data_IF_555846957040
#
_entry.id   IF_555846957040
#
_cell.length_a   1.000
_cell.length_b   1.000
_cell.length_c   1.000
_cell.angle_alpha   90.00
_cell.angle_beta   90.00
_cell.angle_gamma   90.00
#
_symmetry.space_group_name_H-M   'P 1'
#
loop_
_entity.id
_entity.type
_entity.pdbx_description
1 polymer ?
#
# COMPACT_ATOMS: atom_id res chain seq x y z
N UNK A 1 -28.29 14.89 5.67
CA UNK A 1 -27.60 14.28 4.77
C UNK A 1 -25.96 13.76 5.87
N UNK A 2 -25.67 13.04 5.76
CA UNK A 2 -24.90 12.35 6.45
C UNK A 2 -23.22 13.61 6.12
N UNK A 3 -22.62 13.68 7.06
CA UNK A 3 -21.34 14.58 6.94
C UNK A 3 -20.22 13.84 5.63
N UNK A 4 -19.46 14.20 5.35
CA UNK A 4 -18.61 13.05 4.43
C UNK A 4 -17.79 13.23 5.36
N UNK A 5 -17.44 11.30 5.50
CA UNK A 5 -15.99 10.88 6.13
C UNK A 5 -14.69 11.84 5.43
N UNK A 6 -13.62 11.84 6.20
CA UNK A 6 -12.26 12.28 5.92
C UNK A 6 -11.08 11.38 5.98
N UNK A 7 -10.58 11.27 5.19
CA UNK A 7 -9.50 10.10 5.11
C UNK A 7 -8.24 11.07 5.00
N UNK A 8 -7.69 10.37 5.84
CA UNK A 8 -5.99 10.38 5.40
C UNK A 8 -5.03 9.62 4.98
N UNK A 9 -4.55 9.73 3.84
CA UNK A 9 -3.81 8.78 2.46
C UNK A 9 -2.39 9.59 3.17
N UNK A 10 -1.29 8.71 3.65
CA UNK A 10 0.22 8.44 3.29
C UNK A 10 0.89 7.63 2.48
N UNK A 11 1.80 7.96 1.92
CA UNK A 11 2.65 7.46 0.59
C UNK A 11 1.39 7.94 -0.41
N UNK A 12 0.40 9.01 -0.86
CA UNK A 12 -0.09 9.02 -1.97
C UNK A 12 0.71 9.54 -3.22
N UNK A 13 1.25 10.11 -3.11
CA UNK A 13 2.02 10.31 -4.39
C UNK A 13 2.78 9.03 -4.64
N UNK A 14 2.78 7.55 -4.41
CA UNK A 14 3.17 6.33 -4.97
C UNK A 14 2.07 5.95 -5.64
N UNK A 15 2.60 4.60 -7.02
CA UNK A 15 1.62 4.58 -7.47
C UNK A 15 0.37 3.91 -7.00
N UNK A 16 0.24 3.23 -5.76
CA UNK A 16 -0.86 2.68 -5.17
C UNK A 16 -1.89 4.07 -4.27
N UNK A 17 -0.98 4.29 -3.19
CA UNK A 17 -1.54 5.61 -3.00
C UNK A 17 -2.22 6.36 -3.67
N UNK A 18 -1.84 7.11 -4.98
CA UNK A 18 -2.27 7.98 -5.88
C UNK A 18 -3.90 7.58 -6.39
N UNK A 19 -3.83 5.92 -6.37
CA UNK A 19 -5.23 5.26 -7.19
C UNK A 19 -6.22 5.19 -5.68
N UNK A 20 -5.45 5.40 -4.72
CA UNK A 20 -6.50 5.11 -3.40
C UNK A 20 -7.04 6.64 -3.61
N UNK A 21 -6.28 7.55 -3.17
CA UNK A 21 -7.20 9.16 -3.22
C UNK A 21 -7.75 9.38 -4.47
N UNK A 22 -7.73 8.64 -5.58
CA UNK A 22 -8.96 8.88 -6.77
C UNK A 22 -10.12 8.25 -6.60
N UNK A 23 -10.11 6.89 -6.16
CA UNK A 23 -10.90 6.18 -5.41
C UNK A 23 -11.86 6.91 -4.31
N UNK A 24 -11.15 7.39 -3.49
CA UNK A 24 -11.64 7.96 -2.40
C UNK A 24 -12.58 9.29 -2.66
N UNK A 25 -12.08 9.86 -3.27
CA UNK A 25 -12.64 11.14 -4.31
C UNK A 25 -13.74 10.75 -4.80
N UNK A 26 -14.08 10.11 -5.94
CA UNK A 26 -15.07 9.31 -6.66
C UNK A 26 -15.92 8.89 -5.91
N UNK A 27 -15.54 8.47 -4.13
CA UNK A 27 -16.70 7.97 -3.71
C UNK A 27 -17.15 8.95 -2.47
N UNK A 28 -16.82 10.36 -2.41
CA UNK A 28 -17.60 11.03 -2.07
C UNK A 28 -16.60 11.67 -0.36
N UNK A 29 -15.55 10.99 -0.41
CA UNK A 29 -14.31 11.70 0.79
C UNK A 29 -13.74 12.94 0.69
N UNK A 30 -13.78 13.38 2.02
CA UNK A 30 -13.22 14.05 2.41
C UNK A 30 -11.78 13.79 2.27
N UNK A 31 -10.59 14.22 1.33
CA UNK A 31 -9.38 13.41 1.08
C UNK A 31 -7.93 14.39 1.86
N UNK A 32 -7.20 14.00 2.77
CA UNK A 32 -6.06 14.58 3.35
C UNK A 32 -5.06 13.55 2.82
N UNK A 33 -3.82 14.47 2.44
CA UNK A 33 -2.41 13.72 2.24
C UNK A 33 -1.23 14.32 3.47
N UNK A 34 -0.49 13.33 3.34
CA UNK A 34 0.45 14.22 4.24
C UNK A 34 1.84 13.59 3.09
N UNK A 35 2.27 14.51 2.93
CA UNK A 35 3.51 14.57 1.61
C UNK A 35 4.58 15.36 2.65
N UNK A 36 6.11 14.91 2.19
CA UNK A 36 7.11 16.03 2.42
C UNK A 36 7.08 16.73 1.32
N UNK A 37 6.93 17.05 0.44
CA UNK A 37 7.10 17.55 -0.83
C UNK A 37 5.41 17.99 -1.31
N UNK A 38 4.91 19.38 -0.81
CA UNK A 38 3.60 19.59 -0.79
C UNK A 38 3.38 19.74 -2.84
N UNK A 39 4.65 21.03 -3.23
CA UNK A 39 4.31 20.72 -4.39
C UNK A 39 4.14 19.69 -5.54
N UNK A 40 5.07 18.71 -5.14
CA UNK A 40 4.87 17.15 -5.65
C UNK A 40 3.24 16.54 -5.22
N UNK A 41 2.55 16.95 -4.66
CA UNK A 41 1.50 16.59 -4.14
C UNK A 41 0.07 17.10 -4.89
N UNK A 42 0.27 18.49 -4.93
CA UNK A 42 -0.23 19.30 -5.72
C UNK A 42 -0.24 19.31 -7.09
N UNK A 43 0.76 18.68 -7.60
CA UNK A 43 1.08 18.74 -9.11
C UNK A 43 0.79 17.27 -9.51
N UNK A 44 -0.18 16.45 -9.00
CA UNK A 44 -0.75 15.26 -9.09
C UNK A 44 -2.58 15.76 -9.73
N UNK A 45 -3.11 14.80 -10.68
CA UNK A 45 -4.56 14.79 -11.09
C UNK A 45 -5.24 15.81 -10.34
N UNK A 46 -5.13 14.96 -8.85
CA UNK A 46 -5.88 14.97 -8.04
C UNK A 46 -5.89 16.50 -6.68
N UNK A 47 -4.69 16.78 -6.88
CA UNK A 47 -3.86 18.08 -6.45
C UNK A 47 -4.78 19.05 -5.70
N UNK A 48 -5.41 19.45 -6.36
CA UNK A 48 -6.66 20.77 -6.28
C UNK A 48 -7.92 20.10 -5.14
N UNK A 49 -8.07 18.92 -5.73
CA UNK A 49 -9.34 18.01 -4.93
C UNK A 49 -9.04 17.85 -3.44
N UNK A 50 -7.83 17.30 -2.71
CA UNK A 50 -7.36 17.12 -1.53
C UNK A 50 -6.64 18.27 -0.75
N UNK A 51 -6.92 18.02 0.75
CA UNK A 51 -5.84 19.32 1.73
C UNK A 51 -4.84 18.14 1.66
N UNK A 52 -3.33 19.22 1.23
CA UNK A 52 -2.24 18.68 1.06
C UNK A 52 -2.14 19.37 2.84
N UNK A 53 -1.12 18.28 3.93
CA UNK A 53 -0.27 18.77 4.92
C UNK A 53 1.31 18.23 4.59
N UNK A 54 1.78 19.00 4.22
CA UNK A 54 3.29 18.84 4.51
C UNK A 54 3.70 18.31 5.92
N UNK A 55 4.78 17.73 5.18
CA UNK A 55 5.03 16.91 6.90
C UNK A 55 5.73 15.89 6.39
N UNK A 56 6.96 14.83 7.42
CA UNK A 56 7.00 14.16 7.05
C UNK A 56 6.15 12.87 8.03
N UNK A 57 6.28 11.42 7.74
CA UNK A 57 5.52 10.25 8.73
C UNK A 57 6.86 9.83 10.25
N UNK A 58 7.79 10.11 9.71
CA UNK A 58 8.42 10.30 10.44
C UNK A 58 8.64 10.88 11.79
N UNK A 59 7.89 12.24 11.71
CA UNK A 59 8.27 13.47 12.48
C UNK A 59 6.69 12.90 13.46
N UNK A 60 6.33 12.93 14.82
CA UNK A 60 5.35 12.76 15.64
C UNK A 60 4.31 13.85 15.39
N UNK A 61 5.18 15.63 15.03
CA UNK A 61 4.39 16.24 15.58
C UNK A 61 3.72 16.62 13.72
N UNK A 62 3.57 15.97 12.91
CA UNK A 62 3.41 15.81 11.42
C UNK A 62 2.44 15.04 11.32
N UNK A 63 2.49 13.84 11.91
CA UNK A 63 1.81 13.03 11.93
C UNK A 63 0.20 13.02 12.26
N UNK A 64 0.72 13.80 13.88
CA UNK A 64 -0.23 14.24 14.65
C UNK A 64 -1.51 15.32 14.18
N UNK A 65 -0.50 16.27 13.59
CA UNK A 65 -1.73 17.58 12.74
C UNK A 65 -2.06 17.15 11.56
N UNK A 66 -1.19 15.58 10.60
CA UNK A 66 -2.15 15.17 9.82
C UNK A 66 -3.01 14.42 10.08
N UNK A 67 -3.64 13.78 11.25
CA UNK A 67 -4.49 13.10 11.78
C UNK A 67 -5.86 13.85 12.13
N UNK A 68 -5.75 14.95 12.69
CA UNK A 68 -6.80 15.86 12.99
C UNK A 68 -8.31 15.56 12.48
N UNK A 69 -9.13 15.11 13.14
CA UNK A 69 -10.73 15.41 12.46
C UNK A 69 -10.40 13.91 11.12
N UNK A 70 -9.80 12.87 11.40
CA UNK A 70 -9.89 11.95 10.38
C UNK A 70 -11.10 11.26 10.79
N UNK A 71 -11.52 10.11 10.01
CA UNK A 71 -12.32 9.46 10.31
C UNK A 71 -11.37 8.11 9.83
N UNK A 72 -10.78 7.57 9.02
CA UNK A 72 -9.82 6.08 8.64
C UNK A 72 -8.70 7.01 7.95
N UNK A 73 -7.52 6.19 8.05
CA UNK A 73 -6.17 6.32 7.56
C UNK A 73 -5.78 5.29 7.31
N UNK A 74 -5.21 5.70 5.58
CA UNK A 74 -4.63 5.41 5.03
C UNK A 74 -3.29 4.95 5.11
N UNK A 75 -2.47 4.05 5.86
CA UNK A 75 -0.89 3.44 5.48
C UNK A 75 -0.63 2.95 4.54
N UNK A 76 0.09 4.17 3.93
CA UNK A 76 0.68 2.86 2.76
C UNK A 76 2.22 3.44 2.25
N UNK A 77 2.49 3.48 3.43
CA UNK A 77 4.46 3.89 3.35
C UNK A 77 4.87 2.70 3.07
N UNK A 78 6.23 2.45 2.94
CA UNK A 78 7.18 1.55 2.93
C UNK A 78 8.28 2.00 2.22
N UNK A 79 9.55 2.01 2.90
CA UNK A 79 10.89 1.89 2.41
C UNK A 79 11.12 1.14 1.07
N UNK A 80 11.68 1.88 -0.19
CA UNK A 80 12.11 1.14 -0.41
C UNK A 80 13.60 0.76 -0.81
N UNK A 81 14.42 1.75 -0.18
CA UNK A 81 16.13 1.95 0.89
C UNK A 81 16.22 0.05 1.20
N UNK A 82 17.36 -0.54 0.60
CA UNK A 82 17.77 -1.47 0.83
C UNK A 82 19.06 -1.34 1.79
N UNK A 83 19.15 -0.35 2.60
CA UNK A 83 19.79 0.41 4.11
C UNK A 83 19.65 -0.67 5.26
N UNK A 84 21.34 -0.80 5.82
CA UNK A 84 20.85 -1.26 6.91
C UNK A 84 20.25 -0.61 7.81
N UNK A 85 19.03 -1.14 8.88
CA UNK A 85 18.21 -0.66 9.72
C UNK A 85 16.89 -0.09 9.48
N UNK A 86 16.57 -0.20 7.72
CA UNK A 86 14.97 0.40 7.45
C UNK A 86 14.13 -0.83 8.17
N UNK A 87 13.64 -1.58 8.34
CA UNK A 87 13.04 -2.63 9.37
C UNK A 87 12.97 -2.21 10.22
N UNK A 88 13.74 -1.53 11.43
CA UNK A 88 13.46 -0.95 12.51
C UNK A 88 12.58 0.76 12.32
N UNK A 89 13.35 1.30 11.42
CA UNK A 89 12.25 2.61 11.51
C UNK A 89 10.90 2.05 10.55
N UNK A 90 10.87 1.61 9.69
CA UNK A 90 9.94 1.35 9.20
C UNK A 90 8.50 0.93 10.44
N UNK A 91 9.43 -0.33 11.76
CA UNK A 91 8.23 -0.51 12.82
C UNK A 91 7.86 0.65 13.77
N UNK A 92 9.01 1.43 13.87
CA UNK A 92 9.48 2.83 14.60
C UNK A 92 8.26 3.85 14.36
N UNK A 93 7.83 4.15 12.83
CA UNK A 93 6.82 5.07 12.16
C UNK A 93 5.63 4.21 12.62
N UNK A 94 5.58 3.12 11.96
CA UNK A 94 4.12 2.64 12.35
C UNK A 94 3.90 2.75 14.05
N UNK A 95 4.28 2.35 14.80
CA UNK A 95 4.10 2.70 16.29
C UNK A 95 3.70 3.77 16.41
N UNK A 96 4.60 4.69 15.99
CA UNK A 96 4.37 6.28 16.11
C UNK A 96 2.97 6.66 15.67
N UNK A 97 2.57 6.00 14.23
CA UNK A 97 1.07 5.94 13.66
C UNK A 97 0.35 5.87 14.17
N UNK A 98 0.21 4.65 14.89
CA UNK A 98 -0.57 4.04 15.21
C UNK A 98 -1.05 4.88 17.08
N UNK A 99 -0.12 5.14 17.44
CA UNK A 99 -0.10 6.11 18.60
C UNK A 99 -1.14 7.07 18.38
N UNK A 100 -0.39 8.03 17.31
CA UNK A 100 -1.29 9.28 16.86
C UNK A 100 -2.75 8.95 16.49
N UNK A 101 -2.72 7.90 16.10
CA UNK A 101 -4.23 7.38 15.04
C UNK A 101 -4.93 7.62 16.12
N UNK A 102 -4.69 7.22 17.45
CA UNK A 102 -5.48 6.35 18.52
C UNK A 102 -5.62 7.62 19.38
N UNK A 103 -4.81 8.51 19.90
CA UNK A 103 -5.07 10.21 20.13
C UNK A 103 -5.93 10.91 19.62
N UNK A 104 -5.99 10.84 17.99
CA UNK A 104 -6.77 11.57 17.61
C UNK A 104 -8.29 10.96 17.19
N UNK A 105 -8.16 9.57 18.00
CA UNK A 105 -9.58 9.44 17.55
C UNK A 105 -9.64 8.45 16.10
N UNK A 106 -9.18 8.06 15.37
CA UNK A 106 -9.61 7.77 14.21
C UNK A 106 -10.38 6.31 13.98
N UNK A 107 -11.14 5.97 13.58
CA UNK A 107 -11.93 5.07 13.71
C UNK A 107 -11.55 3.60 13.22
N UNK A 108 -10.37 3.92 12.24
CA UNK A 108 -10.03 2.67 11.19
C UNK A 108 -8.60 3.00 10.83
N UNK A 109 -7.72 1.91 10.50
CA UNK A 109 -6.64 2.29 9.94
C UNK A 109 -6.54 1.21 8.65
N UNK A 110 -6.26 1.46 7.63
CA UNK A 110 -5.98 0.49 6.27
C UNK A 110 -4.64 0.49 6.01
N UNK A 111 -4.04 -0.74 6.08
CA UNK A 111 -2.51 -1.27 5.58
C UNK A 111 -2.39 -1.66 4.42
N UNK A 112 -1.64 -1.45 3.00
CA UNK A 112 -1.23 -2.69 2.17
C UNK A 112 0.08 -3.29 2.17
N UNK A 113 -0.01 -4.46 3.21
CA UNK A 113 0.92 -5.35 3.09
C UNK A 113 1.55 -6.03 1.85
N UNK A 114 2.29 -7.35 1.52
CA UNK A 114 2.32 -8.39 1.01
C UNK A 114 2.16 -9.70 0.91
N UNK A 115 1.55 -9.91 -0.11
CA UNK A 115 1.10 -11.50 0.61
C UNK A 115 2.00 -12.84 0.22
N UNK A 116 2.22 -13.44 1.44
CA UNK A 116 3.16 -14.15 1.87
C UNK A 116 2.41 -15.40 2.12
N UNK A 117 3.37 -16.92 1.83
CA UNK A 117 2.80 -18.08 2.46
C UNK A 117 2.60 -18.30 3.63
N UNK A 118 2.10 -19.13 4.19
CA UNK A 118 1.60 -19.49 5.52
C UNK A 118 3.55 -20.01 6.38
N UNK A 119 4.53 -19.22 6.45
CA UNK A 119 5.81 -19.96 6.67
C UNK A 119 6.37 -18.56 7.69
N UNK A 120 7.35 -19.05 8.64
CA UNK A 120 8.02 -18.10 9.67
C UNK A 120 9.08 -16.96 9.04
N UNK A 121 8.43 -15.92 9.90
CA UNK A 121 8.77 -14.62 9.20
C UNK A 121 10.75 -14.91 8.82
N UNK A 122 11.04 -15.59 9.89
CA UNK A 122 12.68 -15.77 9.46
C UNK A 122 12.93 -16.75 7.93
N UNK A 123 12.06 -17.23 7.00
CA UNK A 123 11.68 -17.66 6.03
C UNK A 123 11.89 -16.59 5.11
N UNK A 124 11.04 -15.67 5.76
CA UNK A 124 10.72 -14.88 4.32
C UNK A 124 12.18 -13.68 4.35
N UNK A 125 11.96 -12.80 3.26
CA UNK A 125 12.65 -11.89 3.07
C UNK A 125 12.81 -10.60 3.36
N UNK A 126 13.83 -9.52 4.17
CA UNK A 126 13.72 -9.12 4.88
C UNK A 126 12.51 -7.81 4.89
N UNK A 127 11.99 -7.48 3.67
CA UNK A 127 11.39 -6.31 3.12
C UNK A 127 10.10 -7.19 3.34
N UNK A 128 9.61 -8.63 3.17
CA UNK A 128 8.44 -9.08 3.44
C UNK A 128 7.95 -8.95 5.04
N UNK A 129 9.39 -9.69 5.74
CA UNK A 129 9.25 -9.96 7.05
C UNK A 129 8.70 -8.19 7.86
N UNK A 130 10.00 -7.32 7.56
CA UNK A 130 9.35 -5.79 7.85
C UNK A 130 8.21 -5.55 7.82
N UNK A 131 7.05 -5.66 6.33
CA UNK A 131 5.94 -5.75 5.90
C UNK A 131 4.78 -5.85 6.87
N UNK A 132 5.03 -7.43 7.24
CA UNK A 132 4.46 -8.31 8.33
C UNK A 132 4.37 -7.37 9.33
N UNK A 133 5.31 -7.22 10.15
CA UNK A 133 5.35 -6.54 11.14
C UNK A 133 4.96 -5.34 11.35
N UNK A 134 5.07 -4.58 10.29
CA UNK A 134 4.09 -3.33 10.25
C UNK A 134 2.78 -3.23 10.18
N UNK A 135 2.16 -4.20 9.85
CA UNK A 135 0.48 -4.24 9.87
C UNK A 135 0.28 -4.99 11.08
N UNK A 136 1.10 -6.22 11.79
CA UNK A 136 1.03 -6.89 13.43
C UNK A 136 1.02 -5.28 14.74
N UNK A 137 2.02 -4.55 14.32
CA UNK A 137 2.56 -3.15 15.02
C UNK A 137 1.11 -2.26 14.65
N UNK A 138 0.29 -2.08 13.54
CA UNK A 138 -0.61 -1.26 13.92
C UNK A 138 -2.03 -2.05 14.03
N UNK A 139 -2.27 -3.21 13.92
CA UNK A 139 -3.54 -3.83 14.87
C UNK A 139 -3.31 -3.94 15.98
N UNK A 140 -1.90 -3.80 16.43
CA UNK A 140 -1.76 -3.80 17.99
C UNK A 140 -2.11 -2.11 18.84
N UNK A 141 -1.77 -1.37 17.81
CA UNK A 141 -2.57 0.37 18.13
C UNK A 141 -3.17 0.41 19.03
N UNK A 142 -4.25 -0.43 18.81
CA UNK A 142 -5.52 0.10 19.66
C UNK A 142 -6.12 0.87 18.42
N UNK A 143 -6.33 0.90 17.54
CA UNK A 143 -7.37 1.23 16.59
C UNK A 143 -7.41 -0.02 15.27
N UNK A 144 -8.64 -0.16 15.03
CA UNK A 144 -9.61 -1.10 14.25
C UNK A 144 -8.41 -1.39 12.82
N UNK A 145 -7.69 -2.10 12.64
CA UNK A 145 -6.70 -2.02 11.29
C UNK A 145 -7.01 -3.14 10.63
N UNK A 146 -7.21 -2.81 9.16
CA UNK A 146 -7.26 -4.02 7.92
C UNK A 146 -6.11 -4.10 7.63
N UNK A 147 -5.50 -5.10 7.78
CA UNK A 147 -4.45 -5.58 6.62
C UNK A 147 -4.46 -5.96 5.60
N UNK A 148 -4.62 -5.73 4.27
CA UNK A 148 -4.89 -6.04 3.13
C UNK A 148 -3.47 -6.45 2.69
N UNK A 149 -3.08 -7.66 2.44
CA UNK A 149 -1.85 -8.71 1.86
C UNK A 149 -2.34 -8.27 0.01
N UNK A 150 -1.45 -8.00 -0.55
CA UNK A 150 -1.54 -8.03 -1.82
C UNK A 150 -0.46 -8.36 -2.64
N UNK A 151 -0.36 -9.32 -3.52
CA UNK A 151 0.69 -10.16 -4.30
C UNK A 151 1.03 -8.62 -5.24
N UNK A 152 1.61 -9.11 -6.53
CA UNK A 152 2.20 -8.04 -7.47
C UNK A 152 0.48 -7.67 -7.95
N UNK A 153 0.89 -5.59 -7.48
CA UNK A 153 -0.45 -5.02 -7.93
C UNK A 153 0.28 -4.76 -9.46
N UNK A 154 -0.13 -4.78 -10.83
CA UNK A 154 -0.29 -4.85 -12.29
C UNK A 154 -1.02 -3.75 -12.42
N UNK A 155 -0.50 -2.78 -13.63
CA UNK A 155 -1.07 -1.73 -14.29
C UNK A 155 -0.02 -1.13 -14.76
N UNK A 156 -0.85 0.46 -15.67
CA UNK A 156 -0.14 1.32 -15.86
C UNK A 156 0.96 1.89 -14.82
N UNK A 157 2.17 2.23 -15.06
CA UNK A 157 2.75 2.78 -14.21
C UNK A 157 3.39 1.89 -12.65
N UNK A 158 2.84 0.75 -13.02
CA UNK A 158 3.77 -0.05 -11.81
C UNK A 158 5.26 0.06 -11.73
N UNK A 159 5.91 -0.20 -11.37
CA UNK A 159 7.37 -0.61 -11.87
C UNK A 159 7.39 -1.97 -11.49
N UNK A 160 6.80 -3.47 -10.40
CA UNK A 160 6.04 -4.56 -10.48
C UNK A 160 6.47 -4.83 -12.25
N UNK A 161 5.09 -4.01 -13.29
CA UNK A 161 4.35 -4.66 -14.64
C UNK A 161 5.93 -3.90 -15.31
N UNK A 162 6.30 -2.86 -15.31
CA UNK A 162 7.43 -2.35 -15.95
C UNK A 162 8.81 -3.03 -15.90
N UNK A 163 9.01 -3.95 -14.93
CA UNK A 163 9.84 -4.65 -14.88
C UNK A 163 9.77 -6.25 -15.37
N UNK A 164 8.35 -6.64 -15.83
CA UNK A 164 7.81 -7.99 -15.88
C UNK A 164 8.22 -7.43 -17.38
N UNK A 165 7.41 -5.98 -18.04
CA UNK A 165 7.79 -5.71 -19.60
C UNK A 165 9.40 -5.94 -19.88
N UNK A 166 10.21 -4.91 -19.15
CA UNK A 166 11.56 -5.03 -19.71
C UNK A 166 12.11 -6.16 -19.93
N UNK A 167 12.29 -6.80 -18.84
CA UNK A 167 12.68 -8.23 -18.86
C UNK A 167 12.12 -9.30 -19.52
N UNK A 168 10.65 -9.39 -19.84
CA UNK A 168 10.65 -10.02 -21.37
C UNK A 168 10.71 -9.82 -22.69
N UNK A 169 10.57 -8.26 -22.82
CA UNK A 169 10.84 -7.42 -24.06
C UNK A 169 12.96 -7.55 -24.27
N UNK A 170 13.68 -7.84 -23.18
CA UNK A 170 15.01 -7.45 -23.86
C UNK A 170 15.87 -8.27 -23.39
N UNK A 171 15.24 -9.26 -23.19
CA UNK A 171 16.45 -10.47 -22.33
C UNK A 171 16.05 -11.80 -23.32
N UNK A 172 16.74 -12.07 -24.22
CA UNK A 172 16.86 -12.78 -25.46
C UNK A 172 16.90 -14.37 -25.32
N UNK A 173 17.35 -14.57 -23.95
CA UNK A 173 18.29 -16.10 -23.66
C UNK A 173 17.85 -16.33 -22.31
N UNK A 174 17.45 -16.65 -21.55
CA UNK A 174 17.53 -17.44 -20.26
C UNK A 174 17.87 -17.35 -19.31
N UNK A 175 18.86 -16.73 -18.63
CA UNK A 175 19.50 -16.47 -17.53
C UNK A 175 18.72 -16.12 -16.62
N UNK A 176 17.15 -17.10 -16.13
CA UNK A 176 16.41 -17.01 -15.52
C UNK A 176 16.54 -17.11 -13.95
N UNK A 177 16.59 -16.51 -13.41
CA UNK A 177 16.76 -16.43 -11.58
C UNK A 177 15.86 -17.04 -11.10
N UNK A 178 16.03 -17.77 -9.97
CA UNK A 178 15.02 -18.78 -9.53
C UNK A 178 13.72 -18.76 -9.16
N UNK A 179 13.29 -17.36 -8.60
CA UNK A 179 12.44 -16.66 -8.16
C UNK A 179 11.40 -16.49 -9.05
N UNK A 180 11.87 -16.59 -10.82
CA UNK A 180 10.62 -17.11 -11.59
C UNK A 180 9.92 -17.87 -11.72
N UNK A 181 10.11 -18.80 -10.95
CA UNK A 181 9.17 -20.03 -10.99
C UNK A 181 8.12 -19.94 -9.60
N UNK A 182 8.90 -18.82 -8.45
CA UNK A 182 7.75 -18.59 -7.71
C UNK A 182 6.30 -18.18 -7.91
N UNK A 183 5.41 -18.96 -7.50
CA UNK A 183 3.57 -18.56 -7.39
C UNK A 183 3.28 -17.18 -6.83
N UNK A 184 2.84 -16.54 -7.69
CA UNK A 184 2.62 -14.88 -7.40
C UNK A 184 0.57 -14.92 -7.95
N UNK A 185 0.08 -14.36 -7.29
CA UNK A 185 -1.59 -13.71 -7.56
C UNK A 185 -1.56 -12.69 -7.79
N UNK A 186 -1.54 -12.17 -9.16
CA UNK A 186 -1.46 -11.02 -9.63
C UNK A 186 -2.79 -10.23 -9.44
N UNK A 187 -3.01 -8.83 -9.35
CA UNK A 187 -3.95 -7.94 -8.91
C UNK A 187 -3.89 -6.75 -9.83
N UNK A 188 -5.00 -6.20 -9.78
CA UNK A 188 -4.93 -5.29 -10.87
C UNK A 188 -5.13 -3.57 -10.05
N UNK A 189 -4.26 -3.08 -10.08
CA UNK A 189 -4.45 -1.48 -9.39
C UNK A 189 -5.96 -0.97 -8.91
N UNK A 190 -6.85 -1.56 -9.77
CA UNK A 190 -7.76 -0.67 -9.71
C UNK A 190 -8.66 -1.32 -8.81
N UNK A 191 -8.57 -2.88 -8.54
CA UNK A 191 -9.19 -3.56 -7.65
C UNK A 191 -8.27 -3.76 -6.48
N UNK A 192 -7.18 -3.16 -6.36
CA UNK A 192 -6.59 -2.96 -5.20
C UNK A 192 -6.89 -2.09 -4.59
N UNK A 193 -6.68 -0.99 -5.25
CA UNK A 193 -7.46 0.57 -4.55
C UNK A 193 -9.28 0.47 -4.16
N UNK A 194 -9.63 -0.28 -4.87
CA UNK A 194 -11.20 -0.75 -4.35
C UNK A 194 -11.56 -1.54 -3.07
N UNK A 195 -10.59 -2.48 -2.72
CA UNK A 195 -10.34 -3.61 -2.19
C UNK A 195 -9.79 -2.65 -0.84
N UNK A 196 -8.79 -1.81 -0.72
CA UNK A 196 -8.65 -0.73 0.10
C UNK A 196 -9.03 0.42 0.64
N UNK A 197 -10.40 0.80 -0.09
CA UNK A 197 -11.32 1.62 0.13
C UNK A 197 -12.42 1.62 0.79
N UNK A 198 -12.48 0.04 0.23
CA UNK A 198 -13.87 -0.89 0.91
C UNK A 198 -13.45 -1.24 2.57
N UNK A 199 -12.36 -2.00 2.83
CA UNK A 199 -11.78 -2.23 4.09
C UNK A 199 -12.24 -1.23 4.83
N UNK A 200 -12.73 0.16 4.91
CA UNK A 200 -12.94 1.22 5.85
C UNK A 200 -14.14 1.42 5.95
N UNK A 201 -15.18 0.55 5.60
CA UNK A 201 -16.21 0.02 5.94
C UNK A 201 -16.43 -1.62 6.57
N UNK A 202 -15.63 -1.76 6.69
CA UNK A 202 -15.32 -3.45 7.70
C UNK A 202 -15.80 -3.31 9.06
N UNK A 203 -16.24 -3.83 9.82
CA UNK A 203 -16.74 -3.46 11.89
C UNK A 203 -15.25 -3.57 12.18
N UNK A 204 -15.64 -2.59 13.40
CA UNK A 204 -14.15 -2.44 14.16
C UNK A 204 -13.98 -4.22 14.15
N UNK A 205 -14.51 -4.89 14.63
CA UNK A 205 -14.24 -6.39 14.83
C UNK A 205 -13.21 -7.47 14.33
N UNK A 206 -12.84 -6.74 12.75
CA UNK A 206 -12.17 -6.92 11.97
C UNK A 206 -11.18 -6.39 11.89
N UNK A 207 -10.29 -6.38 12.89
CA UNK A 207 -9.02 -6.23 13.26
C UNK A 207 -7.86 -7.55 12.81
N UNK A 208 -7.64 -7.42 11.68
CA UNK A 208 -7.27 -8.84 11.16
C UNK A 208 -6.58 -8.69 9.64
N UNK A 209 -5.48 -9.67 9.40
CA UNK A 209 -4.73 -9.50 7.94
C UNK A 209 -6.12 -9.95 7.01
N UNK A 210 -6.37 -9.72 5.63
CA UNK A 210 -6.69 -10.29 4.52
C UNK A 210 -6.02 -10.53 3.16
N UNK A 211 -6.35 -11.56 2.85
CA UNK A 211 -5.40 -12.00 1.39
C UNK A 211 -6.24 -11.18 0.25
N UNK A 212 -5.79 -10.40 -0.67
CA UNK A 212 -6.44 -9.72 -2.22
C UNK A 212 -5.48 -9.81 -3.26
N UNK A 213 -6.12 -10.78 -4.59
CA UNK A 213 -5.46 -11.32 -5.44
C UNK A 213 -6.76 -10.96 -6.64
N UNK A 214 -6.07 -10.88 -8.04
CA UNK A 214 -6.81 -11.35 -8.80
C UNK A 214 -6.91 -12.89 -8.72
N UNK A 215 -8.18 -13.83 -9.49
CA UNK A 215 -8.50 -15.17 -9.29
C UNK A 215 -7.90 -15.88 -9.82
N UNK A 216 -6.03 -15.37 -10.56
CA UNK A 216 -5.47 -16.37 -10.65
C UNK A 216 -4.05 -16.75 -10.25
N UNK A 217 -3.83 -17.53 -9.82
CA UNK A 217 -2.19 -17.80 -9.10
C UNK A 217 -1.36 -18.71 -10.33
N UNK A 218 0.11 -18.07 -10.36
CA UNK A 218 0.91 -18.66 -11.80
C UNK A 218 1.79 -18.80 -11.00
N UNK A 219 2.87 -18.98 -11.83
CA UNK A 219 4.79 -19.03 -11.84
C UNK A 219 4.48 -17.62 -12.25
N UNK A 220 5.79 -16.50 -11.64
CA UNK A 220 6.12 -15.33 -12.68
C UNK A 220 6.63 -15.18 -13.87
N UNK A 221 7.10 -16.51 -14.49
CA UNK A 221 7.54 -16.77 -16.21
C UNK A 221 5.84 -16.85 -16.93
N UNK A 222 4.85 -17.57 -16.26
CA UNK A 222 3.90 -17.87 -16.87
C UNK A 222 3.08 -15.99 -17.17
N UNK A 223 3.26 -15.54 -16.01
CA UNK A 223 2.85 -14.08 -16.48
C UNK A 223 3.75 -13.14 -17.13
N UNK A 224 4.97 -13.71 -17.35
CA UNK A 224 5.72 -13.21 -18.61
C UNK A 224 5.54 -13.57 -20.04
N UNK A 225 5.38 -14.98 -20.07
CA UNK A 225 4.37 -15.65 -21.23
C UNK A 225 3.05 -15.04 -21.49
N UNK A 226 2.45 -14.92 -20.96
CA UNK A 226 0.88 -14.42 -21.20
C UNK A 226 1.12 -12.72 -21.92
N UNK A 227 2.11 -12.07 -20.83
CA UNK A 227 2.01 -10.26 -21.76
C UNK A 227 2.94 -10.79 -22.80
N UNK A 228 3.75 -11.61 -23.28
CA UNK A 228 4.50 -11.86 -24.57
C UNK A 228 3.62 -12.22 -25.74
N UNK A 229 2.48 -13.08 -25.62
CA UNK A 229 1.32 -13.17 -26.52
C UNK A 229 0.62 -12.23 -26.36
N UNK A 230 0.14 -11.38 -25.28
CA UNK A 230 -0.83 -10.02 -25.40
C UNK A 230 -0.34 -9.12 -26.28
N UNK A 231 0.82 -8.97 -26.37
CA UNK A 231 1.87 -7.61 -27.12
C UNK A 231 2.50 -8.43 -28.66
N UNK A 232 1.93 -9.19 -28.76
CA UNK A 232 2.39 -10.31 -30.45
C UNK A 232 3.90 -10.77 -30.34
N UNK A 233 4.42 -11.32 -29.44
CA UNK A 233 6.26 -11.45 -29.51
C UNK A 233 5.94 -12.76 -29.62
#
# INVERSE_FOLDING_TARGET
MSEARTALVTGATGYVGGNVVKQLLDDGWNVKVLARDADKAESRPWGDEVAVVEGDAGERGDVARALQGVDCAWYLLHSMDDGTGFAEEEADMARQFGEEAKRAGVGCIVYLGGLHPDQPKEAMSEHLASRVRVGEILMESGVPTAVLQAGVVIGAGSLSFQLLRHVTERVPAFIAPKWITNRITPIGVRDAAYYLVRAADLAPEHNRTFDIGGPDSMPYVEMMERYAEAVGM
#
